data_IF_262157123570
#
_entry.id   IF_262157123570
#
_cell.length_a   1.000
_cell.length_b   1.000
_cell.length_c   1.000
_cell.angle_alpha   90.00
_cell.angle_beta   90.00
_cell.angle_gamma   90.00
#
_symmetry.space_group_name_H-M   'P 1'
#
loop_
_entity.id
_entity.type
_entity.pdbx_description
1 polymer ?
#
# COMPACT_ATOMS: atom_id res chain seq x y z
N UNK A 1 -10.86 23.04 -7.16
CA UNK A 1 -10.11 22.15 -6.52
C UNK A 1 -8.89 22.71 -6.57
N UNK A 2 -8.25 22.05 -5.41
CA UNK A 2 -6.77 22.05 -5.38
C UNK A 2 -5.72 21.78 -6.47
N UNK A 3 -4.72 22.24 -6.49
CA UNK A 3 -3.66 22.31 -7.61
C UNK A 3 -2.40 21.69 -6.85
N UNK A 4 -2.37 20.71 -7.33
CA UNK A 4 -0.27 19.94 -6.34
C UNK A 4 0.27 20.43 -7.89
N UNK A 5 0.98 20.47 -7.80
CA UNK A 5 2.77 20.60 -8.70
C UNK A 5 4.03 19.43 -8.06
N UNK A 6 4.65 18.97 -9.05
CA UNK A 6 6.00 18.44 -8.42
C UNK A 6 6.49 18.35 -9.72
N UNK A 7 7.83 18.59 -10.06
CA UNK A 7 8.66 18.06 -10.40
C UNK A 7 9.21 16.93 -11.06
N UNK A 8 8.99 16.07 -12.18
CA UNK A 8 9.29 15.03 -12.16
C UNK A 8 10.28 14.92 -13.51
N UNK A 9 11.24 13.52 -13.54
CA UNK A 9 11.73 13.56 -14.47
C UNK A 9 11.09 13.21 -16.36
N UNK A 10 12.37 13.34 -17.17
CA UNK A 10 11.63 13.23 -18.23
C UNK A 10 10.99 12.19 -18.50
N UNK A 11 11.85 11.28 -17.89
CA UNK A 11 11.18 9.38 -18.37
C UNK A 11 10.00 9.30 -17.34
N UNK A 12 9.73 9.81 -16.01
CA UNK A 12 8.35 9.92 -15.71
C UNK A 12 7.34 10.94 -16.49
N UNK A 13 7.80 11.56 -17.34
CA UNK A 13 6.89 12.60 -18.17
C UNK A 13 6.31 11.53 -19.32
N UNK A 14 7.32 10.88 -19.67
CA UNK A 14 7.19 10.10 -21.18
C UNK A 14 6.08 9.04 -20.52
N UNK A 15 6.28 8.31 -19.52
CA UNK A 15 5.74 7.70 -18.82
C UNK A 15 3.90 7.91 -18.66
N UNK A 16 3.53 9.06 -18.37
CA UNK A 16 2.27 9.56 -18.40
C UNK A 16 1.91 9.64 -19.46
N UNK A 17 2.83 10.53 -20.68
CA UNK A 17 2.32 9.89 -21.90
C UNK A 17 1.79 9.03 -23.01
N UNK A 18 2.70 8.10 -22.44
CA UNK A 18 2.31 6.76 -23.07
C UNK A 18 1.06 6.16 -22.48
N UNK A 19 0.95 6.16 -20.79
CA UNK A 19 0.03 5.69 -20.09
C UNK A 19 -1.22 6.24 -20.34
N UNK A 20 -1.05 7.55 -20.87
CA UNK A 20 -2.53 8.42 -21.63
C UNK A 20 -2.95 8.40 -22.61
N UNK A 21 -1.83 8.10 -23.44
CA UNK A 21 -2.46 6.82 -25.06
C UNK A 21 -2.79 5.95 -24.95
N UNK A 22 -2.43 4.80 -23.83
CA UNK A 22 -3.52 3.37 -23.97
C UNK A 22 -4.81 3.83 -22.78
N UNK A 23 -4.79 4.76 -22.06
CA UNK A 23 -6.16 4.88 -21.53
C UNK A 23 -6.70 5.71 -22.42
N UNK A 24 -6.89 6.16 -23.95
CA UNK A 24 -7.49 7.51 -24.66
C UNK A 24 -7.42 8.36 -23.69
N UNK A 25 -6.87 9.13 -22.80
CA UNK A 25 -6.93 10.42 -21.51
C UNK A 25 -6.38 11.17 -22.19
N UNK A 26 -6.26 12.47 -21.41
CA UNK A 26 -5.90 13.42 -21.35
C UNK A 26 -4.17 13.40 -20.21
N UNK A 27 -3.55 14.20 -20.64
CA UNK A 27 -2.50 14.03 -19.35
C UNK A 27 -2.88 14.04 -18.33
N UNK A 28 -3.60 15.23 -18.38
CA UNK A 28 -4.15 15.56 -16.87
C UNK A 28 -4.95 14.98 -15.99
N UNK A 29 -5.95 14.32 -16.88
CA UNK A 29 -6.48 12.83 -16.04
C UNK A 29 -5.96 11.76 -15.28
N UNK A 30 -4.81 11.53 -16.58
CA UNK A 30 -3.66 10.06 -16.78
C UNK A 30 -3.47 10.56 -15.09
N UNK A 31 -2.99 11.85 -14.89
CA UNK A 31 -2.20 12.35 -13.89
C UNK A 31 -2.67 12.11 -12.27
N UNK A 32 -3.55 12.39 -12.80
CA UNK A 32 -4.79 12.24 -10.98
C UNK A 32 -5.16 11.17 -10.85
N UNK A 33 -5.64 10.34 -12.24
CA UNK A 33 -5.64 8.64 -11.93
C UNK A 33 -4.51 8.08 -11.28
N UNK A 34 -3.34 7.86 -11.93
CA UNK A 34 -1.86 7.58 -11.49
C UNK A 34 -2.02 8.29 -10.06
N UNK A 35 -2.31 9.63 -9.68
CA UNK A 35 -2.11 9.69 -7.65
C UNK A 35 -3.16 9.12 -7.39
N UNK A 36 -3.97 9.15 -7.59
CA UNK A 36 -5.38 8.16 -6.93
C UNK A 36 -4.34 7.03 -6.46
N UNK A 37 -4.78 6.09 -7.44
CA UNK A 37 -3.65 4.49 -7.20
C UNK A 37 -2.47 4.50 -6.50
N UNK A 38 -1.59 5.57 -7.17
CA UNK A 38 -0.48 5.57 -6.44
C UNK A 38 -0.55 5.65 -4.95
N UNK A 39 -1.56 6.70 -4.25
CA UNK A 39 -1.80 7.18 -3.37
C UNK A 39 -2.19 6.01 -2.47
N UNK A 40 -3.21 5.23 -2.69
CA UNK A 40 -3.51 4.08 -2.51
C UNK A 40 -2.31 3.30 -2.04
N UNK A 41 -1.84 2.63 -3.13
CA UNK A 41 -0.47 1.55 -2.92
C UNK A 41 0.23 2.13 -2.13
N UNK A 42 0.51 3.18 -1.30
CA UNK A 42 1.59 4.29 -0.60
C UNK A 42 0.97 3.57 0.79
N UNK A 43 -0.17 3.93 0.92
CA UNK A 43 -0.91 3.94 2.49
C UNK A 43 -1.15 2.67 2.84
N UNK A 44 -0.98 1.84 1.56
CA UNK A 44 -1.04 0.20 1.98
C UNK A 44 0.21 -0.33 2.37
N UNK A 45 1.11 0.14 1.77
CA UNK A 45 2.69 -0.45 1.97
C UNK A 45 3.18 0.28 3.20
N UNK A 46 2.48 1.63 3.73
CA UNK A 46 2.87 2.53 5.02
C UNK A 46 2.12 1.32 5.97
N UNK A 47 1.29 1.29 5.66
CA UNK A 47 0.19 0.72 7.20
C UNK A 47 1.46 -1.16 6.80
N UNK A 48 1.64 -1.71 5.55
CA UNK A 48 2.54 -2.89 6.22
C UNK A 48 3.92 -3.08 6.57
N UNK A 49 4.59 -1.87 6.16
CA UNK A 49 5.68 -1.92 7.25
C UNK A 49 5.38 -1.48 8.58
N UNK A 50 4.47 -0.88 9.14
CA UNK A 50 4.05 -0.20 10.52
C UNK A 50 3.17 -1.64 11.08
N UNK A 51 2.83 -2.23 10.34
CA UNK A 51 1.98 -3.48 10.87
C UNK A 51 3.22 -4.58 11.85
N UNK A 52 4.22 -4.85 10.62
CA UNK A 52 5.51 -5.45 10.58
C UNK A 52 6.31 -5.37 11.77
N UNK A 53 6.32 -4.07 12.11
CA UNK A 53 7.15 -3.44 13.19
C UNK A 53 6.49 -3.96 14.18
N UNK A 54 5.36 -3.85 14.17
CA UNK A 54 4.53 -3.82 15.66
C UNK A 54 4.45 -2.43 16.20
N UNK A 55 4.33 -1.43 15.50
CA UNK A 55 4.13 0.08 15.37
C UNK A 55 2.51 0.70 15.87
N UNK A 56 1.96 -0.44 14.39
CA UNK A 56 0.43 -0.86 14.73
C UNK A 56 -0.57 -1.59 14.97
N UNK A 57 -1.72 -1.27 15.65
CA UNK A 57 -2.51 -2.42 15.84
C UNK A 57 -3.22 -2.55 14.40
N UNK A 58 -4.08 -3.88 14.39
CA UNK A 58 -4.80 -4.10 13.11
C UNK A 58 -5.98 -2.66 12.84
N UNK A 59 -6.16 -2.48 13.71
CA UNK A 59 -7.02 -1.07 13.82
C UNK A 59 -6.64 -0.04 12.83
N UNK A 60 -5.20 0.84 13.63
CA UNK A 60 -4.68 1.30 13.21
C UNK A 60 -3.37 1.06 12.29
N UNK A 61 -3.65 -0.08 11.32
CA UNK A 61 -3.21 -0.20 10.23
C UNK A 61 -4.41 -0.45 9.07
N UNK A 62 -5.58 -0.10 9.23
CA UNK A 62 -6.77 -0.51 8.59
C UNK A 62 -6.94 1.22 8.12
N UNK A 63 -6.61 1.55 9.32
CA UNK A 63 -6.96 3.32 8.93
C UNK A 63 -6.11 3.94 7.95
N UNK A 64 -4.33 3.89 8.25
CA UNK A 64 -3.69 4.11 7.42
C UNK A 64 -3.79 3.63 6.28
N UNK A 65 -4.37 2.35 5.92
CA UNK A 65 -4.57 1.86 4.27
C UNK A 65 -5.84 2.54 3.78
N UNK A 66 -6.80 3.11 4.52
CA UNK A 66 -8.16 3.84 4.41
C UNK A 66 -8.69 2.59 3.87
N UNK A 67 -9.32 1.71 4.35
CA UNK A 67 -10.08 0.45 4.68
C UNK A 67 -10.52 0.36 5.50
N UNK A 68 -11.49 -1.11 5.24
CA UNK A 68 -11.90 -1.66 6.52
C UNK A 68 -10.97 -2.94 7.39
N UNK A 69 -11.46 -3.12 8.40
CA UNK A 69 -10.57 -3.77 8.99
C UNK A 69 -10.39 -5.54 8.43
N UNK A 70 -11.86 -5.66 8.02
CA UNK A 70 -11.43 -7.37 7.20
C UNK A 70 -11.12 -6.78 6.00
N UNK A 71 -11.22 -5.81 4.82
CA UNK A 71 -10.19 -5.92 3.85
C UNK A 71 -8.49 -5.33 4.41
N UNK A 72 -8.58 -4.98 5.27
CA UNK A 72 -7.12 -5.17 5.82
C UNK A 72 -6.31 -6.48 6.25
N UNK A 73 -7.49 -7.69 7.14
CA UNK A 73 -7.14 -8.78 7.13
C UNK A 73 -7.05 -9.80 6.17
N UNK A 74 -7.75 -9.29 4.53
CA UNK A 74 -7.50 -9.76 3.46
C UNK A 74 -5.79 -9.99 2.95
N UNK A 75 -5.59 -8.27 3.17
CA UNK A 75 -4.46 -7.70 2.12
C UNK A 75 -3.38 -8.30 2.87
N UNK A 76 -3.38 -8.61 4.29
CA UNK A 76 -2.41 -9.34 5.44
C UNK A 76 -2.20 -10.94 4.96
N UNK A 77 -3.54 -11.57 4.70
CA UNK A 77 -3.51 -12.65 4.25
C UNK A 77 -2.56 -13.20 3.29
N UNK A 78 -2.57 -11.83 2.26
CA UNK A 78 -2.30 -12.14 0.49
C UNK A 78 -0.78 -11.80 0.48
N UNK A 79 -0.38 -11.01 1.74
CA UNK A 79 1.00 -10.49 1.46
C UNK A 79 1.49 -11.53 3.00
N UNK A 80 0.68 -12.55 3.48
CA UNK A 80 1.61 -13.15 4.23
C UNK A 80 2.10 -12.62 5.95
N UNK A 81 1.69 -11.48 6.08
CA UNK A 81 2.07 -10.61 6.99
C UNK A 81 1.57 -11.57 8.31
N UNK A 82 2.72 -11.32 9.40
CA UNK A 82 2.41 -11.82 10.42
C UNK A 82 2.05 -10.85 11.35
N UNK A 83 1.46 -11.44 12.56
CA UNK A 83 1.02 -10.21 13.64
C UNK A 83 1.99 -9.67 14.35
N UNK A 84 1.69 -8.96 15.24
CA UNK A 84 3.13 -7.74 15.64
C UNK A 84 4.13 -8.90 16.85
N UNK A 85 4.80 -9.49 16.92
CA UNK A 85 5.12 -10.54 17.25
C UNK A 85 6.87 -9.83 17.85
N UNK A 86 7.09 -9.88 18.74
CA UNK A 86 8.87 -10.08 19.00
C UNK A 86 9.51 -11.26 18.10
N UNK A 87 10.71 -11.32 18.19
CA UNK A 87 11.61 -12.15 17.85
C UNK A 87 11.26 -13.57 18.21
N UNK A 88 10.83 -13.37 19.82
CA UNK A 88 11.00 -14.86 20.19
C UNK A 88 9.39 -15.09 20.17
N UNK A 89 8.04 -14.51 20.13
CA UNK A 89 7.08 -14.78 19.73
C UNK A 89 7.05 -15.44 18.67
N UNK A 90 7.32 -14.31 17.56
CA UNK A 90 7.45 -15.32 16.50
C UNK A 90 8.17 -16.59 16.25
N UNK A 91 9.31 -16.63 16.71
CA UNK A 91 9.54 -18.08 16.62
C UNK A 91 8.84 -19.25 17.48
N UNK A 92 8.18 -18.82 18.46
CA UNK A 92 7.02 -20.00 18.78
C UNK A 92 5.98 -20.10 17.53
N UNK A 93 5.12 -19.09 17.38
CA UNK A 93 4.60 -18.50 16.53
C UNK A 93 4.92 -19.63 15.30
N UNK A 94 5.88 -19.62 14.75
CA UNK A 94 6.36 -20.08 13.65
C UNK A 94 6.16 -21.63 13.79
N UNK A 95 6.68 -22.61 14.77
CA UNK A 95 6.97 -23.53 15.37
C UNK A 95 5.00 -23.98 15.41
N UNK A 96 3.99 -23.08 15.93
CA UNK A 96 2.56 -23.62 16.02
C UNK A 96 2.26 -23.50 14.38
N UNK A 97 2.60 -22.80 13.76
CA UNK A 97 2.07 -22.56 12.32
C UNK A 97 2.15 -23.40 11.78
N UNK A 98 3.50 -24.10 11.83
CA UNK A 98 3.85 -24.68 10.90
C UNK A 98 3.54 -26.49 11.51
N UNK A 99 3.36 -26.39 12.33
CA UNK A 99 2.73 -27.60 13.27
C UNK A 99 1.24 -27.82 12.61
N UNK A 100 0.51 -27.72 11.63
CA UNK A 100 -0.67 -27.34 11.81
C UNK A 100 -1.64 -28.93 12.19
#
# INVERSE_FOLDING_TARGET
MPTLSAAVSEETAGEVEAVADLLGNDDETTIEKALQEGLETLRIRVAVERYQTGDVSIGEAADIADCTVADWLEIAHEKNLTAQYTPEQLSEDAATAIDP
#
